data_IF_476579523136
#
_entry.id   IF_476579523136
#
_cell.length_a   1.000
_cell.length_b   1.000
_cell.length_c   1.000
_cell.angle_alpha   90.00
_cell.angle_beta   90.00
_cell.angle_gamma   90.00
#
_symmetry.space_group_name_H-M   'P 1'
#
loop_
_entity.id
_entity.type
_entity.pdbx_description
1 polymer ?
#
# COMPACT_ATOMS: atom_id res chain seq x y z
N UNK A 1 22.55 21.80 52.61
CA UNK A 1 22.12 20.48 51.54
C UNK A 1 20.89 20.06 51.38
N UNK A 2 19.62 20.30 52.04
CA UNK A 2 18.44 19.27 52.26
C UNK A 2 17.82 20.35 51.19
N UNK A 3 17.61 21.03 51.49
CA UNK A 3 16.83 22.14 50.31
C UNK A 3 17.46 21.70 48.72
N UNK A 4 18.46 21.89 48.30
CA UNK A 4 19.03 20.90 46.95
C UNK A 4 18.72 19.84 46.62
N UNK A 5 18.89 18.50 47.66
CA UNK A 5 18.37 17.55 47.47
C UNK A 5 16.49 17.55 47.45
N UNK A 6 15.75 18.13 47.94
CA UNK A 6 14.23 18.75 47.69
C UNK A 6 14.08 18.74 46.60
N UNK A 7 15.10 19.72 45.74
CA UNK A 7 14.76 20.83 44.23
C UNK A 7 15.08 19.55 43.34
N UNK A 8 15.90 18.11 43.29
CA UNK A 8 16.36 17.39 42.73
C UNK A 8 15.19 16.17 42.71
N UNK A 9 14.68 16.03 44.04
CA UNK A 9 13.33 15.06 44.30
C UNK A 9 12.48 15.72 43.42
N UNK A 10 11.98 16.41 43.42
CA UNK A 10 11.12 17.70 42.58
C UNK A 10 11.05 17.32 40.94
N UNK A 11 12.06 17.86 40.91
CA UNK A 11 12.43 17.81 39.73
C UNK A 11 12.49 16.03 39.13
N UNK A 12 12.64 15.09 39.84
CA UNK A 12 12.80 13.51 39.31
C UNK A 12 11.26 13.42 39.65
N UNK A 13 10.76 13.48 40.24
CA UNK A 13 8.90 12.82 39.98
C UNK A 13 8.35 13.99 38.48
N UNK A 14 8.65 15.41 38.81
CA UNK A 14 7.98 15.92 37.54
C UNK A 14 8.30 15.05 36.44
N UNK A 15 9.90 14.96 36.01
CA UNK A 15 10.68 14.57 34.89
C UNK A 15 9.82 12.91 34.38
N UNK A 16 9.65 12.48 35.73
CA UNK A 16 8.98 10.82 35.63
C UNK A 16 7.62 10.64 35.12
N UNK A 17 6.86 11.78 36.17
CA UNK A 17 5.54 11.98 35.71
C UNK A 17 5.69 12.57 33.92
N UNK A 18 6.11 13.67 33.39
CA UNK A 18 6.15 14.10 32.37
C UNK A 18 6.04 12.90 31.24
N UNK A 19 7.69 12.12 31.23
CA UNK A 19 7.58 10.52 30.95
C UNK A 19 6.29 9.63 30.47
N UNK A 20 5.66 9.37 31.75
CA UNK A 20 4.44 8.72 31.92
C UNK A 20 3.14 9.36 30.73
N UNK A 21 2.81 10.52 31.04
CA UNK A 21 1.88 11.44 29.85
C UNK A 21 2.15 10.99 28.87
N UNK A 22 3.54 11.24 28.21
CA UNK A 22 4.05 11.11 27.11
C UNK A 22 4.01 10.07 26.49
N UNK A 23 4.31 9.24 27.20
CA UNK A 23 4.32 7.81 26.96
C UNK A 23 2.76 7.51 26.72
N UNK A 24 1.58 7.31 27.72
CA UNK A 24 0.53 7.24 27.77
C UNK A 24 -0.20 8.25 26.26
N UNK A 25 0.24 9.42 26.08
CA UNK A 25 -0.09 10.16 24.66
C UNK A 25 -0.13 9.54 23.92
N UNK A 26 1.21 9.45 23.19
CA UNK A 26 1.88 8.55 22.57
C UNK A 26 1.14 6.83 21.76
N UNK A 27 1.09 6.39 23.02
CA UNK A 27 0.50 5.04 22.72
C UNK A 27 -1.04 5.01 22.25
N UNK A 28 -1.72 5.92 22.62
CA UNK A 28 -3.10 5.83 22.80
C UNK A 28 -3.26 6.50 21.36
N UNK A 29 -2.58 7.35 20.87
CA UNK A 29 -2.31 7.86 19.26
C UNK A 29 -1.99 7.08 18.18
N UNK A 30 -0.60 5.89 18.83
CA UNK A 30 -0.81 5.24 17.87
C UNK A 30 -1.37 3.85 17.88
N UNK A 31 -1.95 3.71 18.96
CA UNK A 31 -3.14 2.61 19.02
C UNK A 31 -4.65 2.95 18.02
N UNK A 32 -5.08 4.03 18.33
CA UNK A 32 -6.00 4.30 17.68
C UNK A 32 -5.87 4.27 16.29
N UNK A 33 -4.53 4.99 15.42
CA UNK A 33 -4.25 5.07 14.27
C UNK A 33 -4.28 3.44 13.58
N UNK A 34 -3.66 2.47 14.71
CA UNK A 34 -3.03 1.26 13.82
C UNK A 34 -4.74 0.45 14.07
N UNK A 35 -5.74 1.06 14.76
CA UNK A 35 -7.07 0.99 14.77
C UNK A 35 -8.09 1.56 13.67
N UNK A 36 -7.60 2.27 12.94
CA UNK A 36 -8.41 3.16 11.70
C UNK A 36 -8.11 2.40 10.68
N UNK A 37 -6.62 2.29 10.42
CA UNK A 37 -6.21 1.53 9.27
C UNK A 37 -6.94 0.12 9.45
N UNK A 38 -6.83 -0.79 10.33
CA UNK A 38 -7.01 -2.25 10.26
C UNK A 38 -8.65 -1.93 10.04
N UNK A 39 -9.33 -1.23 10.51
CA UNK A 39 -11.09 -1.15 10.30
C UNK A 39 -11.03 -0.90 8.38
N UNK A 40 -10.02 0.10 8.13
CA UNK A 40 -10.19 0.64 6.47
C UNK A 40 -9.57 -0.15 5.86
N UNK A 41 -9.02 -1.28 6.08
CA UNK A 41 -8.67 -2.65 5.31
C UNK A 41 -9.98 -3.62 5.74
N UNK A 42 -10.41 -3.64 7.03
CA UNK A 42 -11.38 -4.44 6.86
C UNK A 42 -12.72 -4.37 5.87
N UNK A 43 -12.69 -2.91 5.61
CA UNK A 43 -13.78 -2.63 4.77
C UNK A 43 -13.41 -3.10 3.45
N UNK A 44 -12.06 -2.69 3.07
CA UNK A 44 -11.75 -2.65 1.73
C UNK A 44 -12.11 -4.66 1.47
N UNK A 45 -11.32 -5.48 2.20
CA UNK A 45 -11.59 -6.85 1.99
C UNK A 45 -12.95 -7.13 2.14
N UNK A 46 -14.26 -6.82 2.61
CA UNK A 46 -15.29 -6.98 2.51
C UNK A 46 -15.93 -5.99 1.25
N UNK A 47 -15.29 -5.31 0.09
CA UNK A 47 -15.76 -5.13 -0.85
C UNK A 47 -15.69 -5.95 -1.78
N UNK A 48 -16.73 -6.28 -2.85
CA UNK A 48 -16.47 -6.88 -4.10
C UNK A 48 -15.24 -6.12 -5.42
N UNK A 49 -15.05 -6.86 -6.58
CA UNK A 49 -13.71 -6.39 -7.07
C UNK A 49 -14.19 -5.29 -7.70
N UNK A 50 -15.21 -4.85 -8.02
CA UNK A 50 -16.20 -3.45 -8.74
C UNK A 50 -15.69 -2.79 -7.40
N UNK A 51 -16.30 -2.93 -6.21
CA UNK A 51 -15.70 -1.92 -5.50
C UNK A 51 -14.62 -1.24 -5.22
N UNK A 52 -14.04 -2.62 -5.12
CA UNK A 52 -12.67 -2.08 -4.68
C UNK A 52 -12.06 -1.08 -6.13
N UNK A 53 -12.16 -1.53 -7.48
CA UNK A 53 -11.31 -0.74 -8.66
C UNK A 53 -12.35 0.80 -8.38
N UNK A 54 -13.54 0.75 -7.76
CA UNK A 54 -13.94 2.24 -7.30
C UNK A 54 -13.58 3.09 -5.97
N UNK A 55 -13.09 2.01 -5.21
CA UNK A 55 -12.91 2.64 -3.56
C UNK A 55 -11.24 2.88 -3.97
N UNK A 56 -10.41 2.25 -4.95
CA UNK A 56 -9.24 2.81 -5.08
C UNK A 56 -9.20 4.38 -5.30
N UNK A 57 -8.00 4.60 -4.90
CA UNK A 57 -7.21 6.09 -4.91
C UNK A 57 -6.57 6.40 -6.18
N UNK A 58 -5.63 4.91 -6.06
CA UNK A 58 -4.55 4.22 -7.35
C UNK A 58 -4.66 2.93 -8.18
N UNK A 59 -4.27 3.02 -9.79
CA UNK A 59 -4.32 2.14 -9.76
C UNK A 59 -3.05 2.27 -10.70
N UNK A 60 -1.66 1.02 -10.68
CA UNK A 60 -0.20 0.96 -11.10
C UNK A 60 -0.81 -0.22 -11.99
N UNK A 61 -0.70 -0.05 -13.54
CA UNK A 61 -0.01 -1.16 -14.21
C UNK A 61 1.42 -1.13 -14.36
N UNK A 62 2.29 -2.53 -13.88
CA UNK A 62 3.29 -3.59 -13.72
C UNK A 62 3.58 -3.64 -14.71
N UNK A 63 4.20 -4.30 -16.01
CA UNK A 63 4.38 -4.85 -17.54
C UNK A 63 5.72 -6.16 -16.66
N UNK A 64 5.72 -6.67 -17.50
CA UNK A 64 6.62 -7.82 -17.16
C UNK A 64 7.29 -7.72 -18.90
N UNK A 65 9.33 -8.14 -18.39
CA UNK A 65 9.98 -8.13 -19.06
C UNK A 65 11.06 -9.29 -19.25
N UNK A 66 11.32 -9.60 -19.84
CA UNK A 66 12.74 -10.83 -19.93
C UNK A 66 13.62 -10.16 -19.53
N UNK A 67 14.13 -10.71 -18.28
CA UNK A 67 15.45 -10.49 -17.36
C UNK A 67 17.00 -11.98 -17.62
N UNK A 68 17.01 -11.51 -17.37
CA UNK A 68 18.72 -12.64 -17.06
C UNK A 68 18.31 -13.83 -15.97
N UNK A 69 18.75 -14.77 -16.43
CA UNK A 69 18.61 -16.41 -15.58
C UNK A 69 17.03 -16.41 -15.50
N UNK A 70 16.26 -16.30 -16.73
CA UNK A 70 14.54 -16.16 -17.00
C UNK A 70 13.96 -15.23 -15.72
N UNK A 71 14.38 -14.58 -15.33
CA UNK A 71 13.64 -13.60 -14.34
C UNK A 71 12.91 -12.99 -15.21
N UNK A 72 11.59 -12.55 -14.76
CA UNK A 72 10.60 -11.62 -14.93
C UNK A 72 10.60 -10.24 -14.39
N UNK A 73 11.09 -9.04 -14.81
CA UNK A 73 11.77 -7.96 -14.84
C UNK A 73 10.04 -7.45 -14.94
N UNK A 74 9.86 -6.59 -13.43
CA UNK A 74 8.74 -5.67 -13.72
C UNK A 74 9.12 -4.57 -13.78
N UNK A 75 8.14 -3.28 -14.53
CA UNK A 75 8.13 -2.43 -14.92
C UNK A 75 6.91 -1.50 -14.42
N UNK A 76 7.34 -0.64 -14.41
CA UNK A 76 5.85 0.64 -13.92
C UNK A 76 5.35 0.71 -15.01
N UNK A 77 4.24 0.55 -16.62
CA UNK A 77 4.19 0.86 -17.21
C UNK A 77 3.37 2.34 -17.31
N UNK A 78 2.14 2.11 -16.67
CA UNK A 78 1.24 3.33 -16.27
C UNK A 78 0.99 3.15 -14.66
N UNK A 79 0.56 4.81 -14.48
CA UNK A 79 0.00 5.06 -13.33
C UNK A 79 -1.38 5.95 -13.34
N UNK A 80 -2.58 5.85 -12.44
CA UNK A 80 -3.62 6.37 -12.80
C UNK A 80 -4.27 6.58 -11.01
N UNK A 81 -4.15 8.19 -11.37
CA UNK A 81 -4.49 8.28 -9.86
C UNK A 81 -5.96 9.53 -9.87
N UNK A 82 -6.28 9.12 -8.62
CA UNK A 82 -7.50 9.67 -8.43
C UNK A 82 -7.05 11.45 -8.06
N UNK A 83 -7.75 12.85 -7.90
CA UNK A 83 -7.07 13.76 -7.26
C UNK A 83 -7.35 13.84 -5.85
N UNK A 84 -7.88 12.87 -5.14
CA UNK A 84 -7.87 12.85 -3.73
C UNK A 84 -6.32 12.01 -3.47
N UNK A 85 -6.14 11.41 -4.17
CA UNK A 85 -5.15 10.20 -3.84
C UNK A 85 -3.74 11.43 -3.44
N UNK A 86 -2.93 10.50 -2.71
CA UNK A 86 -1.28 11.00 -2.13
C UNK A 86 -0.77 10.29 -2.97
N UNK A 87 0.38 11.35 -3.37
CA UNK A 87 1.55 11.14 -4.68
C UNK A 87 2.61 9.96 -4.14
N UNK A 88 2.34 8.90 -5.34
CA UNK A 88 2.92 8.38 -5.16
C UNK A 88 4.39 8.38 -5.71
N UNK A 89 5.78 7.88 -5.32
CA UNK A 89 7.03 8.35 -5.73
C UNK A 89 7.43 7.50 -6.73
N UNK A 90 6.44 6.92 -7.04
CA UNK A 90 6.50 6.01 -8.69
C UNK A 90 6.69 6.67 -9.71
N UNK A 91 7.32 6.26 -10.88
CA UNK A 91 7.08 6.68 -11.96
C UNK A 91 7.63 5.76 -13.18
N UNK A 92 6.84 6.16 -14.18
CA UNK A 92 6.49 5.14 -15.47
C UNK A 92 8.15 5.02 -15.71
N UNK A 93 8.00 3.64 -16.47
CA UNK A 93 9.41 3.07 -16.51
C UNK A 93 10.11 3.16 -15.35
N UNK A 94 10.00 3.13 -14.33
CA UNK A 94 10.97 2.55 -13.55
C UNK A 94 10.36 1.39 -12.95
N UNK A 95 11.51 0.41 -12.47
CA UNK A 95 11.57 -1.15 -12.31
C UNK A 95 11.01 -1.27 -10.89
N UNK A 96 10.12 -1.98 -10.94
CA UNK A 96 9.12 -2.51 -9.50
C UNK A 96 10.13 -3.54 -8.76
N UNK A 97 11.31 -3.90 -8.23
CA UNK A 97 11.51 -5.39 -7.98
C UNK A 97 11.17 -6.45 -7.33
N UNK A 98 9.60 -5.71 -6.57
CA UNK A 98 8.51 -6.37 -5.15
C UNK A 98 7.97 -7.48 -6.09
N UNK A 99 7.93 -7.13 -7.78
CA UNK A 99 6.80 -7.81 -8.49
C UNK A 99 7.66 -8.50 -9.59
N UNK A 100 9.22 -8.81 -9.71
CA UNK A 100 10.22 -9.41 -9.48
C UNK A 100 9.41 -11.20 -9.45
N UNK A 101 9.68 -11.73 -10.97
CA UNK A 101 9.40 -13.43 -10.28
C UNK A 101 9.79 -14.16 -10.89
N UNK A 102 10.24 -15.71 -11.25
CA UNK A 102 10.75 -16.35 -11.76
C UNK A 102 9.66 -17.43 -12.05
N UNK A 103 9.07 -17.33 -13.54
CA UNK A 103 8.07 -17.81 -13.96
C UNK A 103 8.02 -19.68 -14.22
N UNK A 104 6.80 -20.26 -13.25
CA UNK A 104 6.76 -21.66 -13.54
C UNK A 104 6.54 -21.84 -14.85
N UNK A 105 6.65 -23.27 -15.35
CA UNK A 105 6.23 -23.13 -16.63
C UNK A 105 4.66 -23.37 -16.76
N UNK A 106 3.73 -22.92 -16.06
CA UNK A 106 2.23 -22.55 -16.42
C UNK A 106 1.87 -20.54 -16.56
N UNK A 107 2.78 -20.55 -15.38
CA UNK A 107 2.80 -19.16 -15.68
C UNK A 107 3.55 -18.04 -16.68
N UNK A 108 3.81 -18.66 -17.74
CA UNK A 108 4.87 -17.87 -18.89
C UNK A 108 3.76 -16.94 -20.11
N UNK A 109 2.46 -16.91 -19.53
CA UNK A 109 1.69 -15.96 -19.83
C UNK A 109 1.20 -14.31 -19.34
N UNK A 110 2.09 -14.42 -17.87
CA UNK A 110 1.38 -13.56 -17.10
C UNK A 110 2.29 -12.18 -17.98
N UNK A 111 1.57 -10.97 -18.89
CA UNK A 111 1.76 -10.24 -19.22
C UNK A 111 1.71 -9.21 -17.83
N UNK A 112 0.90 -8.92 -16.86
CA UNK A 112 1.06 -7.47 -16.24
C UNK A 112 0.59 -7.84 -14.74
N UNK A 113 0.82 -6.95 -13.99
CA UNK A 113 0.31 -6.93 -12.37
C UNK A 113 -0.52 -5.63 -12.36
N UNK A 114 -1.62 -5.66 -11.87
CA UNK A 114 -2.38 -4.67 -11.67
C UNK A 114 -2.16 -4.12 -10.07
N UNK A 115 -1.69 -3.15 -9.77
CA UNK A 115 -1.59 -2.86 -8.10
C UNK A 115 -2.31 -1.49 -7.78
N UNK A 116 -3.88 -1.69 -6.61
CA UNK A 116 -4.53 -1.03 -5.77
C UNK A 116 -4.55 -0.60 -5.08
N UNK A 117 -4.47 0.44 -5.04
CA UNK A 117 -3.73 1.50 -3.59
C UNK A 117 -5.03 2.07 -3.32
N UNK A 118 -5.30 1.69 -1.59
CA UNK A 118 -6.43 2.71 -1.02
C UNK A 118 -5.71 3.82 -1.14
N UNK A 119 -6.45 5.10 -0.49
CA UNK A 119 -6.13 6.52 0.36
C UNK A 119 -5.13 6.22 1.20
N UNK A 120 -3.93 7.22 1.44
CA UNK A 120 -3.37 6.67 2.76
C UNK A 120 -2.53 5.67 2.71
N UNK A 121 -2.13 4.97 1.93
CA UNK A 121 -1.32 3.69 1.63
C UNK A 121 0.04 4.07 0.64
N UNK A 122 1.42 3.69 1.40
CA UNK A 122 2.23 3.57 0.66
C UNK A 122 2.17 2.69 -0.27
N UNK A 123 1.69 1.26 -0.19
CA UNK A 123 1.82 0.10 -0.32
C UNK A 123 0.66 -0.55 -1.18
N UNK A 124 0.47 -1.28 -2.22
CA UNK A 124 -0.61 -1.60 -2.85
C UNK A 124 -1.09 -2.37 -2.05
N UNK A 125 -3.24 -2.10 -1.96
CA UNK A 125 -3.90 -2.92 -0.90
C UNK A 125 -4.39 -4.46 -1.62
N UNK A 126 -4.07 -4.40 -2.98
CA UNK A 126 -4.70 -5.44 -3.35
C UNK A 126 -3.78 -5.38 -4.62
N UNK A 127 -3.49 -6.65 -5.10
CA UNK A 127 -2.58 -7.00 -6.38
C UNK A 127 -3.37 -8.15 -6.99
N UNK A 128 -3.33 -7.61 -8.16
CA UNK A 128 -3.99 -8.77 -9.01
C UNK A 128 -3.61 -9.15 -10.57
N UNK A 129 -3.03 -10.30 -11.50
CA UNK A 129 -2.39 -10.37 -12.83
C UNK A 129 -3.13 -10.62 -13.49
N UNK A 130 -2.65 -10.39 -14.28
CA UNK A 130 -3.31 -10.12 -16.17
C UNK A 130 -2.61 -10.92 -16.96
N UNK A 131 -3.20 -11.93 -17.43
CA UNK A 131 -2.65 -12.58 -18.30
C UNK A 131 -3.34 -12.66 -20.05
N UNK A 132 -2.18 -12.19 -20.43
CA UNK A 132 -2.51 -11.59 -22.45
C UNK A 132 -3.52 -10.50 -21.85
N UNK A 133 -3.42 -9.25 -21.33
CA UNK A 133 -4.15 -8.33 -20.82
C UNK A 133 -5.53 -8.73 -20.25
N UNK A 134 -5.95 -10.04 -19.74
CA UNK A 134 -7.17 -10.19 -19.29
C UNK A 134 -6.39 -10.60 -17.97
N UNK A 135 -7.27 -9.90 -16.83
CA UNK A 135 -7.49 -10.56 -15.23
C UNK A 135 -8.39 -11.28 -14.65
N UNK A 136 -8.10 -12.62 -14.42
CA UNK A 136 -9.16 -13.20 -14.23
C UNK A 136 -10.47 -13.09 -12.71
N UNK A 137 -8.94 -12.77 -11.72
CA UNK A 137 -9.35 -12.35 -10.35
C UNK A 137 -10.76 -11.39 -10.74
N UNK A 138 -11.43 -10.91 -11.63
CA UNK A 138 -11.93 -9.87 -11.58
C UNK A 138 -13.50 -10.66 -13.06
N UNK A 139 -13.31 -11.65 -12.88
CA UNK A 139 -14.16 -12.47 -14.20
C UNK A 139 -13.74 -11.79 -15.55
N UNK A 140 -12.21 -12.23 -15.59
CA UNK A 140 -11.88 -12.13 -17.23
C UNK A 140 -11.81 -10.69 -17.39
N UNK A 141 -12.11 -9.47 -16.75
CA UNK A 141 -11.76 -8.40 -17.43
C UNK A 141 -10.65 -8.18 -18.24
N UNK A 142 -10.93 -7.56 -19.27
CA UNK A 142 -9.58 -6.66 -19.68
C UNK A 142 -9.02 -5.94 -18.74
N UNK A 143 -7.70 -5.42 -19.27
CA UNK A 143 -7.13 -4.14 -18.30
C UNK A 143 -7.52 -2.85 -18.52
N UNK A 144 -7.92 -2.77 -19.77
CA UNK A 144 -8.26 -1.65 -20.27
C UNK A 144 -9.91 -0.95 -19.98
N UNK A 145 -10.53 -1.70 -19.42
CA UNK A 145 -11.69 -1.92 -19.38
C UNK A 145 -11.81 -1.49 -17.80
N UNK A 146 -10.81 -2.17 -17.04
CA UNK A 146 -10.92 -2.06 -15.79
C UNK A 146 -10.19 -0.62 -15.36
N UNK A 147 -9.04 -0.29 -16.01
CA UNK A 147 -8.49 1.41 -16.16
C UNK A 147 -10.08 2.24 -16.87
N UNK A 148 -10.69 1.73 -17.65
CA UNK A 148 -11.99 2.67 -18.04
C UNK A 148 -12.74 3.11 -16.54
N UNK A 149 -13.41 1.36 -16.19
CA UNK A 149 -14.02 1.67 -14.85
C UNK A 149 -13.43 2.77 -13.89
N UNK A 150 -12.25 2.39 -13.36
CA UNK A 150 -11.33 3.24 -12.65
C UNK A 150 -11.92 5.00 -12.60
N UNK A 151 -11.82 5.70 -13.64
CA UNK A 151 -12.10 6.60 -14.54
C UNK A 151 -13.17 7.20 -14.41
N UNK A 152 -14.49 6.28 -14.52
CA UNK A 152 -15.57 6.94 -14.15
C UNK A 152 -15.71 6.94 -12.94
#
# INVERSE_FOLDING_TARGET
>A
MIKTLLKGLIFGIGFITAIFIAGYVGLNYFSNDLADINKKLEIWNSLTEEGKIKASSAIIVVRFSEGEDNVRLASISNIYTKPSSASTDLKVGQLYPKANYYPLSNDENRSASILLFMSDTDSPTTTWHAYNEIIPAVGNMPVELLIKKFKE
#
